data_IF_087596295837
#
_entry.id   IF_087596295837
#
_cell.length_a   1.000
_cell.length_b   1.000
_cell.length_c   1.000
_cell.angle_alpha   90.00
_cell.angle_beta   90.00
_cell.angle_gamma   90.00
#
_symmetry.space_group_name_H-M   'P 1'
#
loop_
_entity.id
_entity.type
_entity.pdbx_description
1 polymer ?
#
# COMPACT_ATOMS: atom_id res chain seq x y z
N UNK A 1 31.13 -1.02 6.97
CA UNK A 1 31.83 -2.00 6.79
C UNK A 1 30.65 -3.01 6.62
N UNK A 2 29.99 -3.71 7.75
CA UNK A 2 29.04 -4.38 8.12
C UNK A 2 27.75 -4.56 7.16
N UNK A 3 27.47 -3.26 7.39
CA UNK A 3 25.86 -3.33 6.40
C UNK A 3 26.59 -3.28 4.85
N UNK A 4 27.68 -3.07 4.60
CA UNK A 4 27.98 -3.23 2.87
C UNK A 4 27.65 -4.25 2.26
N UNK A 5 28.78 -5.09 3.01
CA UNK A 5 28.91 -6.70 2.99
C UNK A 5 27.89 -7.21 2.76
N UNK A 6 26.96 -7.16 4.18
CA UNK A 6 25.51 -7.35 3.93
C UNK A 6 24.68 -7.05 3.11
N UNK A 7 24.75 -6.41 2.00
CA UNK A 7 24.04 -5.94 0.82
C UNK A 7 24.43 -6.95 0.07
N UNK A 8 25.74 -6.93 0.03
CA UNK A 8 26.55 -7.89 -1.33
C UNK A 8 26.35 -9.32 -1.20
N UNK A 9 26.40 -9.78 0.05
CA UNK A 9 26.24 -11.14 0.53
C UNK A 9 24.50 -11.18 0.06
N UNK A 10 23.73 -10.22 0.80
CA UNK A 10 22.29 -10.48 0.40
C UNK A 10 22.27 -10.25 -1.41
N UNK A 11 22.71 -9.64 -1.90
CA UNK A 11 22.51 -9.83 -3.58
C UNK A 11 22.91 -11.08 -4.04
N UNK A 12 24.12 -12.16 -3.55
CA UNK A 12 24.84 -12.94 -4.63
C UNK A 12 24.35 -14.43 -3.96
N UNK A 13 23.99 -14.39 -2.24
CA UNK A 13 23.45 -15.57 -1.83
C UNK A 13 22.18 -15.57 -1.38
N UNK A 14 21.59 -14.39 -1.46
CA UNK A 14 20.10 -14.56 -0.76
C UNK A 14 19.16 -15.67 -1.29
N UNK A 15 18.60 -16.24 -0.53
CA UNK A 15 17.33 -16.97 -1.00
C UNK A 15 16.52 -16.91 -0.28
N UNK A 16 15.06 -16.74 0.01
CA UNK A 16 13.82 -16.86 0.71
C UNK A 16 13.71 -17.95 1.62
N UNK A 17 13.36 -17.23 3.14
CA UNK A 17 13.35 -18.67 4.28
C UNK A 17 12.51 -18.28 5.10
N UNK A 18 11.87 -19.31 5.67
CA UNK A 18 11.11 -18.83 6.93
C UNK A 18 11.74 -18.42 7.83
N UNK A 19 11.31 -16.82 8.19
CA UNK A 19 11.16 -16.24 9.51
C UNK A 19 10.54 -16.99 11.11
N UNK A 20 9.12 -16.73 10.43
CA UNK A 20 8.30 -16.78 11.09
C UNK A 20 6.64 -17.74 10.65
N UNK A 21 6.64 -18.50 12.32
CA UNK A 21 5.25 -19.56 12.10
C UNK A 21 4.41 -18.73 12.68
N UNK A 22 2.83 -18.58 12.53
CA UNK A 22 2.07 -17.90 13.36
C UNK A 22 0.71 -19.25 12.91
N UNK A 23 -0.32 -18.88 13.98
CA UNK A 23 -1.40 -19.85 14.34
C UNK A 23 -2.51 -18.81 14.14
N UNK A 24 -3.78 -18.42 14.07
CA UNK A 24 -4.71 -17.82 14.14
C UNK A 24 -5.63 -18.96 13.75
N UNK A 25 -6.72 -19.94 14.99
CA UNK A 25 -7.58 -20.89 15.01
C UNK A 25 -6.96 -22.15 14.02
N UNK A 26 -7.85 -22.36 13.11
CA UNK A 26 -7.57 -23.23 12.04
C UNK A 26 -6.26 -22.98 11.35
N UNK A 27 -6.07 -21.57 10.87
CA UNK A 27 -5.06 -21.24 10.17
C UNK A 27 -3.63 -21.37 10.63
N UNK A 28 -3.33 -22.14 9.79
CA UNK A 28 -1.07 -22.04 10.10
C UNK A 28 -0.90 -21.26 8.59
N UNK A 29 -0.05 -19.86 9.53
CA UNK A 29 1.02 -19.36 8.48
C UNK A 29 2.26 -19.13 8.79
N UNK A 30 2.85 -18.79 7.41
CA UNK A 30 4.58 -18.69 7.64
C UNK A 30 4.45 -17.13 7.23
N UNK A 31 5.78 -16.46 7.21
CA UNK A 31 6.33 -15.41 7.29
C UNK A 31 7.54 -15.72 6.57
N UNK A 32 7.45 -15.15 5.14
CA UNK A 32 9.06 -15.70 3.80
C UNK A 32 9.84 -14.30 4.28
N UNK A 33 10.66 -14.38 4.27
CA UNK A 33 11.85 -13.04 4.40
C UNK A 33 12.26 -13.17 2.87
N UNK A 34 12.39 -12.10 2.10
CA UNK A 34 12.73 -12.23 0.16
C UNK A 34 14.15 -11.09 1.13
N UNK A 35 15.60 -12.48 1.42
CA UNK A 35 16.77 -10.71 1.72
C UNK A 35 17.21 -9.88 0.96
N UNK A 36 16.00 -8.84 0.87
CA UNK A 36 16.71 -7.65 -0.09
C UNK A 36 16.18 -6.32 0.50
N UNK A 37 17.38 -5.54 0.28
CA UNK A 37 17.40 -3.96 0.97
C UNK A 37 16.42 -3.21 -0.20
N UNK A 38 15.95 -2.19 0.86
CA UNK A 38 14.98 -0.87 -0.14
C UNK A 38 15.77 -0.67 -1.59
N UNK A 39 17.18 0.04 -1.42
CA UNK A 39 18.08 0.01 -2.28
C UNK A 39 18.06 -1.50 -3.55
N UNK A 40 17.73 -2.18 -3.60
CA UNK A 40 17.31 -3.17 -4.52
C UNK A 40 16.17 -2.99 -5.16
N UNK A 41 15.21 -2.56 -4.41
CA UNK A 41 13.62 -2.82 -4.68
C UNK A 41 14.17 -1.30 -5.78
N UNK A 42 14.73 -0.45 -5.73
CA UNK A 42 14.42 0.94 -6.32
C UNK A 42 15.27 0.99 -7.42
N UNK A 43 16.74 -0.41 -7.79
CA UNK A 43 17.29 -0.17 -8.86
C UNK A 43 16.69 -1.30 -9.54
N UNK A 44 16.36 -0.73 -11.19
CA UNK A 44 16.21 -1.18 -12.03
C UNK A 44 16.61 -2.50 -12.38
N UNK A 45 17.68 -2.49 -12.59
CA UNK A 45 18.89 -3.66 -13.07
C UNK A 45 18.71 -4.67 -11.88
N UNK A 46 17.86 -5.06 -10.57
CA UNK A 46 17.80 -5.72 -9.83
C UNK A 46 16.60 -6.36 -9.77
N UNK A 47 15.77 -5.42 -10.63
CA UNK A 47 14.13 -6.15 -10.71
C UNK A 47 13.76 -7.31 -11.01
N UNK A 48 14.65 -8.13 -11.83
CA UNK A 48 14.68 -9.26 -12.69
C UNK A 48 15.02 -10.44 -11.64
N UNK A 49 16.33 -10.18 -10.69
CA UNK A 49 16.49 -10.88 -9.60
C UNK A 49 15.46 -11.24 -8.49
N UNK A 50 14.60 -9.90 -8.19
CA UNK A 50 14.21 -10.02 -6.99
C UNK A 50 12.65 -10.80 -7.33
N UNK A 51 12.29 -10.45 -8.82
CA UNK A 51 11.08 -10.89 -9.90
C UNK A 51 11.30 -12.71 -9.16
N UNK A 52 12.18 -13.07 -9.94
CA UNK A 52 12.40 -14.49 -9.52
C UNK A 52 12.68 -15.17 -8.18
N UNK A 53 13.25 -14.53 -7.37
CA UNK A 53 13.37 -14.92 -6.04
C UNK A 53 11.48 -14.95 -5.43
N UNK A 54 11.05 -14.10 -6.02
CA UNK A 54 9.47 -13.57 -5.23
C UNK A 54 8.75 -15.17 -5.74
N UNK A 55 9.16 -14.92 -7.43
CA UNK A 55 8.66 -16.21 -8.09
C UNK A 55 8.98 -18.18 -7.38
N UNK A 56 10.34 -17.88 -7.25
CA UNK A 56 10.99 -19.30 -6.57
C UNK A 56 10.21 -19.68 -4.99
N UNK A 57 9.81 -18.30 -4.08
CA UNK A 57 9.19 -18.54 -3.17
C UNK A 57 7.88 -19.32 -3.12
N UNK A 58 6.97 -18.64 -4.36
CA UNK A 58 5.35 -18.68 -4.74
C UNK A 58 5.43 -20.23 -5.14
N UNK A 59 6.34 -20.75 -5.91
CA UNK A 59 6.37 -22.30 -6.44
C UNK A 59 6.61 -23.07 -5.27
N UNK A 60 7.50 -22.75 -4.13
CA UNK A 60 7.68 -23.36 -2.83
C UNK A 60 6.13 -23.21 -2.53
N UNK A 61 5.30 -22.38 -1.98
CA UNK A 61 4.69 -22.38 -1.50
C UNK A 61 3.41 -23.83 -2.13
N UNK A 62 3.54 -23.29 -2.83
CA UNK A 62 2.69 -24.15 -4.55
C UNK A 62 2.61 -25.63 -4.15
N UNK A 63 4.44 -26.04 -4.02
CA UNK A 63 4.58 -27.22 -3.66
C UNK A 63 4.34 -27.79 -2.21
N UNK A 64 4.38 -26.81 -1.11
CA UNK A 64 3.78 -27.21 0.08
C UNK A 64 2.55 -27.51 0.19
N UNK A 65 1.31 -26.90 -0.74
CA UNK A 65 0.20 -27.03 -0.60
C UNK A 65 -0.57 -25.91 -0.08
N UNK A 66 0.20 -24.89 -0.20
CA UNK A 66 -0.40 -23.20 0.47
C UNK A 66 -1.59 -22.89 -0.37
N UNK A 67 -2.43 -22.27 0.31
CA UNK A 67 -3.62 -22.02 -0.20
C UNK A 67 -4.06 -20.91 -0.60
N UNK A 68 -3.01 -19.66 0.27
CA UNK A 68 -2.66 -18.29 -0.78
C UNK A 68 -1.70 -17.66 -0.27
N UNK A 69 -0.63 -17.29 -0.86
CA UNK A 69 0.25 -16.28 -0.50
C UNK A 69 0.32 -14.80 -0.76
N UNK A 70 0.46 -13.90 0.17
CA UNK A 70 0.46 -12.71 -0.08
C UNK A 70 1.77 -12.02 -0.28
N UNK A 71 1.74 -11.70 -0.77
CA UNK A 71 2.94 -10.40 -1.50
C UNK A 71 3.00 -9.33 -0.32
N UNK A 72 3.92 -9.24 0.65
CA UNK A 72 3.94 -8.18 1.63
C UNK A 72 4.72 -6.64 0.86
N UNK A 73 4.42 -5.63 2.11
CA UNK A 73 5.19 -4.46 2.06
C UNK A 73 5.54 -4.13 -0.01
N UNK A 74 7.34 -4.18 -0.27
CA UNK A 74 8.13 -4.12 -1.56
C UNK A 74 7.56 -5.20 -2.80
N UNK A 75 7.22 -6.17 -2.22
CA UNK A 75 6.92 -7.48 -2.98
C UNK A 75 6.02 -7.29 -3.95
N UNK A 76 4.84 -6.33 -3.45
CA UNK A 76 3.65 -6.47 -4.36
C UNK A 76 3.94 -4.94 -4.70
N UNK A 77 4.74 -4.52 -5.45
CA UNK A 77 5.25 -3.46 -6.49
C UNK A 77 4.37 -3.43 -7.52
N UNK A 78 3.59 -2.27 -7.98
CA UNK A 78 2.91 -2.28 -9.37
C UNK A 78 3.93 -2.26 -10.39
N UNK A 79 5.10 -1.58 -10.23
CA UNK A 79 6.46 -0.90 -11.09
C UNK A 79 7.44 -2.58 -11.02
N UNK A 80 7.27 -3.60 -10.21
CA UNK A 80 7.66 -4.37 -9.96
C UNK A 80 7.42 -5.53 -10.39
N UNK A 81 5.90 -5.68 -10.21
CA UNK A 81 5.43 -7.39 -10.72
C UNK A 81 4.09 -7.18 -11.24
N UNK A 82 4.04 -5.60 -11.14
CA UNK A 82 2.32 -5.71 -11.48
C UNK A 82 1.38 -6.26 -10.31
N UNK A 83 1.75 -5.72 -8.84
CA UNK A 83 0.76 -6.60 -7.91
C UNK A 83 0.62 -8.13 -7.88
N UNK A 84 1.66 -8.66 -8.61
CA UNK A 84 1.64 -10.20 -8.54
C UNK A 84 1.42 -10.88 -10.03
N UNK A 85 0.71 -10.01 -10.79
CA UNK A 85 -0.11 -10.49 -12.44
C UNK A 85 1.10 -11.01 -13.22
N UNK A 86 2.32 -10.81 -13.62
CA UNK A 86 3.21 -11.43 -13.93
C UNK A 86 3.72 -12.83 -13.13
N UNK A 87 3.34 -13.05 -12.12
CA UNK A 87 3.61 -14.55 -12.01
C UNK A 87 2.54 -15.10 -12.23
N UNK A 88 1.24 -15.36 -12.53
CA UNK A 88 0.18 -15.68 -12.78
C UNK A 88 0.28 -15.83 -14.16
N UNK A 89 0.63 -15.11 -15.11
CA UNK A 89 1.09 -15.41 -16.51
C UNK A 89 2.16 -16.15 -16.71
N UNK A 90 3.34 -16.28 -16.16
CA UNK A 90 4.45 -16.83 -16.39
C UNK A 90 4.05 -18.80 -15.54
N UNK A 91 2.82 -18.80 -14.56
CA UNK A 91 2.62 -19.77 -14.05
C UNK A 91 1.13 -20.04 -14.38
N UNK A 92 0.23 -20.19 -15.61
CA UNK A 92 -0.93 -20.44 -15.74
C UNK A 92 -1.57 -21.63 -15.04
N UNK A 93 -0.68 -22.33 -14.52
CA UNK A 93 -1.20 -23.98 -13.96
C UNK A 93 -1.21 -23.54 -11.81
N UNK A 94 -0.81 -22.33 -11.53
CA UNK A 94 -0.56 -22.36 -10.41
C UNK A 94 -1.99 -22.27 -9.49
N UNK A 95 -1.75 -23.61 -8.64
CA UNK A 95 -3.21 -23.16 -7.90
C UNK A 95 -3.05 -22.47 -6.70
N UNK A 96 -2.28 -22.13 -6.02
CA UNK A 96 -2.31 -21.20 -4.64
C UNK A 96 -2.73 -19.85 -5.21
N UNK A 97 -3.60 -19.36 -4.20
CA UNK A 97 -4.20 -17.86 -4.49
C UNK A 97 -3.26 -17.02 -4.15
N UNK A 98 -2.74 -16.21 -5.28
CA UNK A 98 -1.51 -14.90 -5.04
C UNK A 98 -2.76 -13.63 -4.65
N UNK A 99 -2.52 -12.94 -3.57
CA UNK A 99 -3.12 -11.67 -3.33
C UNK A 99 -2.17 -10.41 -2.35
N UNK A 100 -2.26 -9.42 -3.03
CA UNK A 100 -1.64 -8.00 -2.62
C UNK A 100 -1.60 -7.70 -1.49
N UNK A 101 -2.98 -7.88 -0.98
CA UNK A 101 -3.36 -7.30 0.03
C UNK A 101 -4.23 -5.54 0.06
N UNK A 102 -4.39 -5.09 -1.32
CA UNK A 102 -4.95 -4.16 -1.47
C UNK A 102 -5.82 -3.45 -1.44
N UNK A 103 -7.54 -4.69 -1.25
CA UNK A 103 -8.81 -4.41 -1.45
C UNK A 103 -8.60 -3.98 0.24
N UNK A 104 -7.97 -5.22 0.74
CA UNK A 104 -8.04 -5.01 2.51
C UNK A 104 -7.64 -3.73 3.08
N UNK A 105 -6.15 -3.11 2.01
CA UNK A 105 -5.82 -1.89 2.77
C UNK A 105 -7.09 -0.73 2.07
N UNK A 106 -7.77 -0.53 1.18
CA UNK A 106 -8.96 0.31 0.89
C UNK A 106 -9.81 0.27 1.88
N UNK A 107 -10.45 -0.78 2.91
CA UNK A 107 -11.16 -0.82 3.60
C UNK A 107 -10.89 0.08 4.91
N UNK A 108 -9.57 -0.42 5.15
CA UNK A 108 -9.03 0.29 6.47
C UNK A 108 -9.04 1.69 6.24
N UNK A 109 -8.42 2.14 4.69
CA UNK A 109 -8.61 3.63 4.77
C UNK A 109 -10.27 4.20 4.70
N UNK A 110 -11.24 3.25 3.93
CA UNK A 110 -12.27 3.92 4.14
C UNK A 110 -12.81 4.15 5.30
N UNK A 111 -12.64 2.79 5.94
CA UNK A 111 -13.22 3.08 7.54
C UNK A 111 -12.76 3.78 8.42
N UNK A 112 -11.95 4.32 8.38
CA UNK A 112 -11.03 5.09 9.14
C UNK A 112 -11.77 6.94 8.53
N UNK A 113 -12.04 7.42 7.61
CA UNK A 113 -13.04 8.45 7.04
C UNK A 113 -13.59 8.39 8.44
N UNK A 114 -14.03 9.79 8.79
CA UNK A 114 -15.19 10.01 9.75
C UNK A 114 -16.38 9.96 9.36
N UNK A 115 -17.20 9.55 10.11
CA UNK A 115 -18.71 9.29 9.49
C UNK A 115 -19.09 10.60 9.43
N UNK A 116 -19.85 11.23 8.28
CA UNK A 116 -20.38 12.56 7.84
C UNK A 116 -20.36 13.33 7.06
N UNK A 117 -18.57 12.72 6.59
CA UNK A 117 -17.49 13.36 5.64
C UNK A 117 -18.33 13.33 4.21
N UNK A 118 -18.79 14.72 3.51
CA UNK A 118 -19.24 14.52 2.30
C UNK A 118 -18.06 14.95 1.43
N UNK A 119 -16.52 15.53 1.76
CA UNK A 119 -15.43 15.73 0.67
C UNK A 119 -14.57 15.51 1.65
N UNK A 120 -13.66 14.89 0.67
CA UNK A 120 -12.25 14.65 1.27
C UNK A 120 -11.15 15.23 0.01
N UNK A 121 -9.71 15.50 0.83
CA UNK A 121 -9.00 15.66 -0.36
C UNK A 121 -7.92 14.51 -0.33
N UNK A 122 -7.67 14.73 -1.92
CA UNK A 122 -6.42 13.65 -2.34
C UNK A 122 -5.05 14.19 -2.43
N UNK A 123 -4.40 13.88 -2.14
CA UNK A 123 -2.58 14.16 -2.43
C UNK A 123 -1.52 12.73 -2.18
N UNK A 124 -0.65 12.85 -3.38
CA UNK A 124 0.32 12.04 -3.22
C UNK A 124 -0.05 10.87 -4.57
N UNK A 125 0.49 9.81 -4.83
CA UNK A 125 0.85 9.25 -6.34
C UNK A 125 -0.08 8.54 -6.15
N UNK A 126 -0.79 8.06 -7.14
CA UNK A 126 -1.85 6.99 -8.11
C UNK A 126 -1.25 5.74 -7.90
N UNK A 127 -1.99 5.11 -6.72
CA UNK A 127 -1.83 3.30 -6.90
C UNK A 127 -3.42 2.87 -7.22
N UNK A 128 -2.95 1.27 -7.25
CA UNK A 128 -4.16 0.87 -7.50
C UNK A 128 -5.27 1.04 -6.09
N UNK A 129 -4.37 1.11 -5.53
CA UNK A 129 -5.08 1.40 -3.89
C UNK A 129 -5.67 3.13 -4.15
N UNK A 130 -5.05 3.69 -4.44
CA UNK A 130 -5.40 5.37 -4.40
C UNK A 130 -6.46 5.12 -5.60
N UNK A 131 -6.75 4.56 -6.66
CA UNK A 131 -8.26 4.39 -7.47
C UNK A 131 -9.03 4.19 -7.18
N UNK A 132 -8.63 2.82 -6.39
CA UNK A 132 -9.95 2.16 -5.67
C UNK A 132 -10.64 3.18 -4.49
N UNK A 133 -9.66 4.02 -3.95
CA UNK A 133 -10.42 4.60 -2.94
C UNK A 133 -11.23 5.58 -3.75
N UNK A 134 -10.33 6.38 -4.21
CA UNK A 134 -10.69 7.47 -5.32
C UNK A 134 -12.70 6.79 -5.58
N UNK A 135 -12.51 6.03 -6.62
CA UNK A 135 -13.56 5.15 -7.48
C UNK A 135 -14.48 5.27 -6.56
N UNK A 136 -14.57 4.42 -5.07
CA UNK A 136 -15.60 3.88 -3.51
C UNK A 136 -15.91 4.89 -3.95
N UNK A 137 -15.09 6.51 -3.18
CA UNK A 137 -15.55 7.36 -2.42
C UNK A 137 -16.54 8.58 -3.51
N UNK A 138 -16.08 8.85 -5.05
CA UNK A 138 -17.04 9.22 -5.86
C UNK A 138 -18.04 8.05 -6.13
N UNK A 139 -18.26 7.26 -6.18
CA UNK A 139 -19.86 6.07 -6.14
C UNK A 139 -20.40 6.27 -5.18
N UNK A 140 -20.09 6.49 -3.97
CA UNK A 140 -20.54 7.21 -2.75
C UNK A 140 -20.97 8.15 -2.30
N UNK A 141 -21.40 9.20 -3.12
CA UNK A 141 -21.43 10.52 -3.80
C UNK A 141 -20.44 12.13 -2.29
N UNK A 142 -19.33 11.33 -2.04
CA UNK A 142 -18.33 11.88 -1.48
C UNK A 142 -17.53 12.39 -2.84
N UNK A 143 -17.55 13.79 -2.33
CA UNK A 143 -16.45 14.62 -3.04
C UNK A 143 -15.18 14.47 -3.17
N UNK A 144 -14.05 14.11 -4.11
CA UNK A 144 -12.84 14.10 -4.01
C UNK A 144 -11.93 15.38 -4.36
N UNK A 145 -11.03 15.91 -3.52
CA UNK A 145 -10.76 17.22 -3.90
C UNK A 145 -9.17 16.65 -4.31
N UNK A 146 -8.47 17.14 -5.54
CA UNK A 146 -7.83 16.31 -6.15
C UNK A 146 -6.51 17.85 -6.36
N UNK A 147 -5.12 17.35 -5.32
CA UNK A 147 -4.23 18.45 -5.26
C UNK A 147 -3.67 18.75 -6.90
N UNK A 148 -3.27 17.67 -7.25
CA UNK A 148 -2.12 17.70 -8.40
C UNK A 148 -3.26 17.48 -9.71
N UNK A 149 -2.78 18.88 -10.47
CA UNK A 149 -3.71 18.40 -11.61
C UNK A 149 -3.24 16.98 -12.85
N UNK A 150 -2.27 17.00 -12.66
CA UNK A 150 -1.64 15.71 -13.76
C UNK A 150 -2.42 14.19 -12.99
N UNK A 151 -2.32 14.11 -11.52
CA UNK A 151 -3.05 13.42 -10.82
C UNK A 151 -4.65 13.38 -11.36
N UNK A 152 -5.47 14.39 -10.96
CA UNK A 152 -6.48 14.87 -11.40
C UNK A 152 -7.38 14.50 -12.82
N UNK A 153 -6.60 14.81 -13.68
CA UNK A 153 -6.77 14.47 -15.55
C UNK A 153 -6.34 12.85 -15.71
N UNK A 154 -5.32 11.98 -15.04
CA UNK A 154 -5.56 10.82 -14.88
C UNK A 154 -6.80 10.01 -14.38
N UNK A 155 -7.17 10.40 -12.90
CA UNK A 155 -8.41 10.38 -12.48
C UNK A 155 -9.70 9.92 -13.12
N UNK A 156 -9.98 11.58 -13.95
CA UNK A 156 -10.78 11.97 -14.99
C UNK A 156 -11.11 10.84 -16.02
N UNK A 157 -9.82 10.64 -16.47
CA UNK A 157 -9.64 9.87 -17.91
C UNK A 157 -9.40 8.71 -17.52
N UNK A 158 -9.34 7.66 -16.63
CA UNK A 158 -9.34 6.05 -16.00
C UNK A 158 -10.85 6.52 -15.38
N UNK A 159 -12.10 7.13 -14.65
CA UNK A 159 -12.97 6.86 -14.16
C UNK A 159 -14.09 7.11 -14.96
N UNK A 160 -15.17 6.35 -14.54
CA UNK A 160 -16.37 6.63 -15.94
C UNK A 160 -17.40 7.62 -15.63
N UNK A 161 -17.69 8.75 -16.28
CA UNK A 161 -17.78 10.20 -16.54
C UNK A 161 -19.19 10.16 -15.43
N UNK A 162 -20.18 9.14 -14.80
CA UNK A 162 -21.23 9.24 -13.94
C UNK A 162 -19.97 9.05 -12.49
N UNK A 163 -18.61 9.14 -12.51
CA UNK A 163 -17.63 8.59 -11.25
C UNK A 163 -17.05 10.14 -11.14
N UNK A 164 -17.13 10.59 -12.54
CA UNK A 164 -15.90 12.10 -12.52
C UNK A 164 -16.52 13.38 -12.04
N UNK A 165 -18.14 12.97 -11.89
CA UNK A 165 -19.02 14.21 -11.45
C UNK A 165 -18.60 14.37 -10.31
N UNK A 166 -17.64 13.80 -8.83
CA UNK A 166 -17.12 13.70 -7.67
C UNK A 166 -15.99 14.19 -7.63
N UNK A 167 -15.46 14.40 -9.22
CA UNK A 167 -14.07 14.70 -8.67
C UNK A 167 -13.47 16.49 -9.05
N UNK A 168 -12.80 16.83 -8.27
CA UNK A 168 -12.76 18.89 -8.24
C UNK A 168 -11.37 18.75 -8.23
N UNK A 169 -10.83 20.23 -9.20
CA UNK A 169 -9.30 20.08 -9.06
C UNK A 169 -9.44 21.16 -7.53
N UNK A 170 -8.28 21.23 -6.85
CA UNK A 170 -8.28 21.84 -5.50
C UNK A 170 -7.59 23.03 -6.20
N UNK A 171 -8.21 23.85 -5.49
CA UNK A 171 -8.63 25.71 -5.78
C UNK A 171 -9.64 26.48 -6.93
N UNK A 172 -10.70 25.44 -8.01
CA UNK A 172 -11.35 25.72 -8.88
C UNK A 172 -12.60 26.37 -8.20
N UNK A 173 -13.36 25.56 -7.79
CA UNK A 173 -14.61 25.42 -7.05
C UNK A 173 -14.69 24.38 -5.87
N UNK A 174 -13.66 23.93 -5.28
CA UNK A 174 -13.85 23.27 -3.62
C UNK A 174 -14.19 24.54 -2.52
N UNK A 175 -15.51 24.51 -2.30
CA UNK A 175 -15.92 25.39 -1.65
C UNK A 175 -16.69 24.41 0.01
N UNK A 176 -15.51 23.94 0.21
CA UNK A 176 -15.90 22.86 1.37
C UNK A 176 -14.56 23.12 2.66
N UNK A 177 -15.28 22.20 3.66
CA UNK A 177 -14.22 22.17 4.78
C UNK A 177 -12.87 21.02 4.65
N UNK A 178 -12.01 21.75 4.30
CA UNK A 178 -10.70 20.47 3.83
C UNK A 178 -9.88 19.88 4.93
N UNK A 179 -10.95 19.39 5.59
CA UNK A 179 -10.29 18.48 7.58
C UNK A 179 -10.12 17.26 6.96
N UNK A 180 -9.91 16.39 6.07
CA UNK A 180 -9.95 15.09 5.68
C UNK A 180 -9.43 14.74 4.62
N UNK A 181 -8.03 14.31 4.72
CA UNK A 181 -6.91 13.81 3.83
C UNK A 181 -6.38 12.90 3.61
N UNK A 182 -6.71 12.10 2.34
CA UNK A 182 -6.26 10.99 2.19
C UNK A 182 -4.60 11.21 1.09
N UNK A 183 -3.89 10.86 1.82
CA UNK A 183 -2.33 11.08 1.66
C UNK A 183 -1.73 9.79 1.05
N UNK A 184 -0.73 9.81 0.19
CA UNK A 184 0.17 8.38 -0.16
C UNK A 184 1.68 8.87 -0.35
N UNK A 185 2.03 8.16 -1.06
CA UNK A 185 3.54 8.39 -1.14
C UNK A 185 3.68 9.80 -2.40
N UNK A 186 5.10 9.91 -1.97
CA UNK A 186 5.15 11.81 -2.84
C UNK A 186 4.45 12.96 -2.32
N UNK A 187 3.59 13.21 -1.21
CA UNK A 187 3.42 13.77 -0.39
C UNK A 187 4.16 14.72 -0.19
N UNK A 188 4.57 15.75 -0.87
CA UNK A 188 5.29 17.01 -0.95
C UNK A 188 4.94 17.88 0.50
N UNK A 189 6.00 18.76 1.38
CA UNK A 189 5.93 19.57 2.28
C UNK A 189 5.15 20.66 1.85
N UNK A 190 4.93 21.34 0.63
CA UNK A 190 4.53 22.10 0.48
C UNK A 190 2.95 21.99 0.14
N UNK A 191 2.40 20.88 -0.03
CA UNK A 191 0.76 19.96 0.14
C UNK A 191 0.42 20.24 1.53
N UNK A 192 1.45 19.69 2.30
CA UNK A 192 0.37 19.81 3.46
C UNK A 192 0.74 21.06 4.59
N UNK A 193 1.63 22.23 3.93
CA UNK A 193 1.35 23.60 4.19
C UNK A 193 0.37 24.42 3.91
N UNK A 194 -0.45 23.52 2.89
CA UNK A 194 -1.98 24.09 2.89
C UNK A 194 -3.28 24.03 3.64
N UNK A 195 -3.14 22.48 3.75
CA UNK A 195 -3.76 21.89 5.17
C UNK A 195 -4.21 23.00 5.95
N UNK A 196 -5.86 22.72 6.57
CA UNK A 196 -6.14 23.62 7.51
C UNK A 196 -5.83 23.46 8.88
N UNK A 197 -5.98 23.79 9.70
CA UNK A 197 -5.29 23.43 11.34
C UNK A 197 -6.28 22.21 11.89
N UNK A 198 -6.18 21.26 12.44
CA UNK A 198 -6.80 20.05 12.78
C UNK A 198 -7.12 19.26 11.98
N UNK A 199 -6.45 19.64 10.62
CA UNK A 199 -6.91 18.73 9.43
C UNK A 199 -6.40 17.16 9.75
N UNK A 200 -7.10 16.13 9.28
CA UNK A 200 -6.74 14.84 9.83
C UNK A 200 -6.18 14.07 8.54
N UNK A 201 -5.09 13.60 8.37
CA UNK A 201 -4.04 13.42 7.37
C UNK A 201 -4.76 11.32 7.65
N UNK A 202 -4.97 10.80 6.75
CA UNK A 202 -4.79 9.28 6.41
C UNK A 202 -4.35 8.91 5.17
N UNK A 203 -3.10 8.02 5.70
CA UNK A 203 -2.32 7.95 4.91
C UNK A 203 -3.20 6.23 3.88
N UNK A 204 -2.79 6.52 3.09
CA UNK A 204 -3.10 4.99 1.73
C UNK A 204 -1.87 4.33 1.33
N UNK A 205 -0.88 4.86 1.77
CA UNK A 205 0.27 3.93 1.43
C UNK A 205 1.25 2.75 2.50
N UNK A 206 1.99 2.29 1.85
CA UNK A 206 2.68 1.53 3.10
C UNK A 206 3.62 1.72 4.02
N UNK A 207 4.07 3.11 3.46
CA UNK A 207 5.16 4.02 4.38
C UNK A 207 4.24 5.47 5.46
N UNK A 208 4.69 5.53 6.16
CA UNK A 208 4.29 6.69 6.74
C UNK A 208 4.39 8.13 6.31
N UNK A 209 4.02 9.13 5.83
CA UNK A 209 3.98 10.19 5.52
C UNK A 209 5.09 11.31 6.61
N UNK A 210 5.81 11.81 5.66
CA UNK A 210 6.77 12.82 6.65
C UNK A 210 5.89 13.90 7.06
N UNK A 211 5.29 13.93 8.69
CA UNK A 211 4.90 14.84 9.27
C UNK A 211 5.33 16.09 9.03
N UNK A 212 4.53 17.31 8.65
CA UNK A 212 4.81 18.78 8.67
C UNK A 212 4.37 19.46 9.22
N UNK A 213 3.13 18.94 9.77
CA UNK A 213 2.17 19.84 10.39
C UNK A 213 1.56 19.72 11.92
N UNK A 214 2.19 20.27 12.78
CA UNK A 214 1.97 19.97 14.02
C UNK A 214 0.94 19.86 14.64
N UNK A 215 -0.21 20.95 14.10
CA UNK A 215 -1.45 21.30 14.42
C UNK A 215 -2.34 20.37 13.85
N UNK A 216 -1.89 19.29 13.47
CA UNK A 216 -3.15 18.44 12.70
C UNK A 216 -2.60 16.85 13.38
N UNK A 217 -3.76 16.21 12.77
CA UNK A 217 -3.94 14.78 13.25
C UNK A 217 -3.27 13.79 11.91
N UNK A 218 -1.90 13.24 12.39
CA UNK A 218 -1.81 11.73 11.47
C UNK A 218 -2.09 10.67 11.98
N UNK A 219 -2.82 10.07 11.11
CA UNK A 219 -3.53 8.53 11.73
C UNK A 219 -2.18 7.70 11.04
N UNK A 220 -1.87 6.21 11.21
CA UNK A 220 -1.37 5.54 11.13
C UNK A 220 -1.37 4.94 9.45
N UNK A 221 -0.67 4.34 8.83
CA UNK A 221 -0.85 3.88 7.57
C UNK A 221 -1.80 2.52 7.81
N UNK A 222 -2.43 2.03 6.64
CA UNK A 222 -3.63 1.10 6.95
C UNK A 222 -3.20 0.11 7.53
N UNK A 223 -3.67 -0.84 9.19
CA UNK A 223 -2.98 -1.32 9.60
C UNK A 223 -4.30 -1.87 10.65
N UNK A 224 -3.93 -3.04 11.04
CA UNK A 224 -5.06 -3.84 11.73
C UNK A 224 -4.39 -4.56 13.16
N UNK A 225 -5.33 -4.08 14.31
CA UNK A 225 -4.44 -4.60 15.58
C UNK A 225 -5.12 -5.85 15.22
N UNK A 226 -4.30 -6.87 16.12
CA UNK A 226 -3.89 -8.60 15.76
C UNK A 226 -4.99 -8.87 16.60
N UNK A 227 -5.44 -9.92 16.96
CA UNK A 227 -6.60 -10.48 17.45
C UNK A 227 -5.95 -11.06 18.67
N UNK A 228 -6.16 -11.16 19.94
CA UNK A 228 -5.28 -11.68 20.91
C UNK A 228 -5.17 -13.38 20.70
N UNK A 229 -5.93 -14.14 19.85
CA UNK A 229 -5.98 -15.03 19.52
C UNK A 229 -5.01 -15.64 18.54
N UNK A 230 -4.17 -14.46 18.33
CA UNK A 230 -3.14 -14.91 17.12
C UNK A 230 -1.75 -14.67 17.98
N UNK A 231 -1.28 -16.19 17.60
CA UNK A 231 -0.03 -16.64 18.28
C UNK A 231 0.95 -16.74 17.15
N UNK A 232 2.49 -16.76 18.28
CA UNK A 232 3.73 -16.23 18.08
C UNK A 232 3.87 -14.98 17.05
N UNK A 233 2.88 -13.84 17.04
CA UNK A 233 3.57 -12.87 16.11
C UNK A 233 4.74 -11.95 16.75
N UNK A 234 6.04 -12.10 16.33
CA UNK A 234 6.79 -11.31 16.55
C UNK A 234 7.38 -10.22 16.21
N UNK A 235 7.40 -10.56 15.07
CA UNK A 235 7.45 -9.33 13.89
C UNK A 235 6.70 -8.10 13.29
N UNK A 236 6.36 -7.33 13.17
CA UNK A 236 5.71 -5.92 11.83
C UNK A 236 6.31 -5.27 11.69
N UNK A 237 6.03 -4.75 11.31
CA UNK A 237 6.73 -2.77 10.97
C UNK A 237 7.04 -2.24 11.86
N UNK A 238 8.16 -1.85 11.95
CA UNK A 238 8.78 -1.29 13.02
C UNK A 238 8.24 0.04 13.34
N UNK A 239 7.52 0.90 12.02
CA UNK A 239 6.26 1.97 12.56
C UNK A 239 5.48 1.97 13.06
N UNK A 240 4.88 0.97 13.00
CA UNK A 240 3.35 0.84 13.81
C UNK A 240 3.56 0.48 15.18
N UNK A 241 2.35 0.88 15.85
CA UNK A 241 2.23 0.82 17.55
C UNK A 241 2.19 -1.03 17.19
N UNK A 242 3.02 -1.73 19.05
CA UNK A 242 3.02 -2.81 19.33
C UNK A 242 1.43 -2.84 20.20
#
# INVERSE_FOLDING_TARGET
PVTLCSVIIARICGRTFVVERNTFHKLKLQSWVVPRYTLHYVLKSQQEDMNKLIEEAILEAELKRVKVVSLGLLNQGEDLNRNGEVYLEMNPGLEVKLVDGSSLAVAVVLNSIPKGTSQVVFGGRLSKVAYSIVSILCHKDIQVVVIRKDEYEKLKSNLSSKVCSNLVLYGTSDNGDHKVWLVGDDLTRSEQLVAQKETIFIPFSQFPPKKVRKDCLYLSTPALVAPKSFGNLHSCENWLPR
#
